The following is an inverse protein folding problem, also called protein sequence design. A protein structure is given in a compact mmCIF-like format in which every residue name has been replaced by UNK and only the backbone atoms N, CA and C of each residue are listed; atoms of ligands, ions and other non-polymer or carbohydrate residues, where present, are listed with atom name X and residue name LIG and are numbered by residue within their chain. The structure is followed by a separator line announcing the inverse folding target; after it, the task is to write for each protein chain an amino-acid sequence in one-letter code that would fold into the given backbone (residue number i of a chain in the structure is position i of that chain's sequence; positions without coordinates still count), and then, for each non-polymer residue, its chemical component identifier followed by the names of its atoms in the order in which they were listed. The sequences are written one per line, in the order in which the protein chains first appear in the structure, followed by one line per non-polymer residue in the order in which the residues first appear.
data_IF_438397995121
#
_entry.id   IF_438397995121
#
_cell.length_a   1.000
_cell.length_b   1.000
_cell.length_c   1.000
_cell.angle_alpha   90.00
_cell.angle_beta   90.00
_cell.angle_gamma   90.00
#
_symmetry.space_group_name_H-M   'P 1'
#
loop_
_entity.id
_entity.type
_entity.pdbx_description
1 polymer ?
#
# COMPACT_ATOMS: atom_id res chain seq x y z
N UNK A 1 9.37 15.74 -25.68
CA UNK A 1 9.86 14.86 -24.26
C UNK A 1 10.04 13.00 -24.30
N UNK A 2 11.01 13.03 -24.44
CA UNK A 2 11.23 11.67 -23.95
C UNK A 2 10.18 10.91 -23.17
N UNK A 3 9.31 10.21 -23.51
CA UNK A 3 8.66 9.46 -22.36
C UNK A 3 9.81 8.43 -21.88
N UNK A 4 9.69 9.16 -20.94
CA UNK A 4 11.18 7.99 -19.83
C UNK A 4 10.45 7.20 -19.32
N UNK A 5 10.31 5.70 -19.33
CA UNK A 5 9.50 4.93 -18.62
C UNK A 5 9.94 4.74 -17.32
N UNK A 6 9.37 4.71 -16.20
CA UNK A 6 9.97 4.69 -14.73
C UNK A 6 9.53 2.87 -14.79
N UNK A 7 10.48 2.10 -13.58
CA UNK A 7 10.29 1.26 -12.68
C UNK A 7 9.22 1.79 -11.57
N UNK A 8 8.07 1.57 -11.04
CA UNK A 8 7.43 1.32 -10.13
C UNK A 8 7.70 0.56 -9.29
N UNK A 9 8.03 0.52 -8.47
CA UNK A 9 8.41 -0.98 -7.29
C UNK A 9 8.25 -0.92 -5.90
N UNK A 10 7.72 -2.49 -5.04
CA UNK A 10 8.08 -1.85 -3.64
C UNK A 10 9.57 -3.38 -2.91
N UNK A 11 10.29 -2.54 -2.33
CA UNK A 11 11.33 -2.73 -2.04
C UNK A 11 10.83 -3.12 -0.56
N UNK A 12 11.97 -3.78 0.08
CA UNK A 12 12.56 -3.54 1.28
C UNK A 12 13.89 -2.49 1.64
N UNK A 13 13.72 -2.35 2.59
CA UNK A 13 15.07 -1.65 2.69
C UNK A 13 15.75 -1.72 4.69
N UNK A 14 16.78 -1.72 4.69
CA UNK A 14 17.18 -1.38 6.39
C UNK A 14 18.56 0.09 6.25
N UNK A 15 18.02 1.15 7.42
CA UNK A 15 18.91 2.16 7.79
C UNK A 15 18.98 1.78 8.97
N UNK A 16 20.24 2.21 9.45
CA UNK A 16 20.88 2.30 11.11
C UNK A 16 19.84 1.38 12.12
N UNK A 17 19.92 0.06 11.39
CA UNK A 17 19.07 -1.14 11.99
C UNK A 17 17.57 -1.03 11.95
N UNK A 18 17.10 0.25 11.10
CA UNK A 18 15.40 -0.16 11.24
C UNK A 18 15.29 -0.82 9.84
N UNK A 19 14.65 -1.96 9.70
CA UNK A 19 13.69 -2.15 8.74
C UNK A 19 12.82 -1.67 8.06
N UNK A 20 12.62 -1.02 6.71
CA UNK A 20 10.98 -0.58 6.10
C UNK A 20 11.07 -1.18 5.40
N UNK A 21 9.53 -0.73 4.58
CA UNK A 21 8.81 -0.99 2.94
C UNK A 21 8.71 -0.09 2.80
N UNK A 22 9.27 0.50 1.30
CA UNK A 22 9.08 1.42 0.57
C UNK A 22 8.53 0.67 -0.47
N UNK A 23 7.26 2.00 -1.66
CA UNK A 23 6.87 2.18 -2.54
C UNK A 23 7.77 3.48 -3.40
N UNK A 24 8.11 2.99 -4.31
CA UNK A 24 8.95 3.81 -5.19
C UNK A 24 8.59 4.09 -6.56
N UNK A 25 9.53 5.25 -7.44
CA UNK A 25 9.92 5.01 -8.93
C UNK A 25 11.46 5.73 -8.66
N UNK A 26 11.86 4.75 -9.77
CA UNK A 26 12.98 4.90 -9.97
C UNK A 26 12.82 4.70 -12.11
N UNK A 27 14.16 5.41 -12.29
CA UNK A 27 14.18 5.61 -13.76
C UNK A 27 14.55 4.33 -14.55
N UNK A 28 14.19 4.03 -15.63
CA UNK A 28 14.12 2.35 -16.19
C UNK A 28 16.04 2.04 -16.45
N UNK A 29 16.79 3.11 -16.71
CA UNK A 29 17.96 3.19 -17.03
C UNK A 29 19.17 3.08 -15.63
N UNK A 30 18.00 3.20 -14.47
CA UNK A 30 18.72 2.84 -13.05
C UNK A 30 18.60 1.70 -12.80
N UNK A 31 19.60 0.91 -11.82
CA UNK A 31 19.44 0.00 -11.05
C UNK A 31 18.61 0.50 -9.56
N UNK A 32 17.41 -0.65 -9.27
CA UNK A 32 16.47 0.01 -8.27
C UNK A 32 17.77 -0.25 -6.69
N UNK A 33 18.89 -1.43 -6.47
CA UNK A 33 19.24 -1.86 -5.72
C UNK A 33 20.78 -0.91 -5.82
N UNK A 34 20.94 -0.19 -6.47
CA UNK A 34 22.06 0.88 -5.98
C UNK A 34 21.75 1.94 -4.96
N UNK A 35 20.78 1.99 -4.08
CA UNK A 35 20.43 2.76 -2.95
C UNK A 35 20.81 1.54 -2.07
N UNK A 36 22.10 1.80 -1.21
CA UNK A 36 22.28 1.65 -0.33
C UNK A 36 21.66 0.63 0.87
N UNK A 37 20.64 1.71 1.03
CA UNK A 37 19.23 1.15 2.01
C UNK A 37 18.79 0.38 1.33
N UNK A 38 18.36 -0.16 0.45
CA UNK A 38 17.66 -1.07 0.34
C UNK A 38 17.72 -2.55 -0.16
N UNK A 39 17.38 -3.70 0.45
CA UNK A 39 17.76 -5.09 0.80
C UNK A 39 17.47 -5.45 -0.71
N UNK A 40 15.53 -5.70 -0.59
CA UNK A 40 15.20 -6.79 -1.70
C UNK A 40 14.19 -5.95 -2.38
N UNK A 41 14.12 -6.25 -3.94
CA UNK A 41 12.75 -5.85 -4.39
C UNK A 41 11.68 -6.94 -4.72
N UNK A 42 10.58 -6.76 -4.43
CA UNK A 42 9.00 -7.64 -4.41
C UNK A 42 8.28 -7.49 -5.07
N UNK A 43 8.14 -6.37 -5.56
CA UNK A 43 7.34 -5.79 -6.79
C UNK A 43 7.98 -5.19 -7.63
N UNK A 44 8.05 -4.87 -8.87
CA UNK A 44 8.55 -4.37 -10.14
C UNK A 44 7.62 -4.21 -10.94
N UNK A 45 7.27 -2.73 -11.73
CA UNK A 45 6.25 -3.01 -12.83
C UNK A 45 7.17 -1.32 -14.39
N UNK A 46 7.21 -2.01 -14.63
CA UNK A 46 7.89 -0.81 -16.14
C UNK A 46 6.33 -0.10 -16.48
N UNK A 47 6.63 1.00 -16.37
CA UNK A 47 5.30 2.42 -16.27
C UNK A 47 5.63 3.48 -17.01
N UNK A 48 5.16 4.26 -17.95
CA UNK A 48 5.34 5.61 -18.32
C UNK A 48 5.00 6.30 -17.08
N UNK A 49 6.21 7.37 -17.18
CA UNK A 49 6.16 8.39 -16.01
C UNK A 49 5.17 9.07 -15.04
N UNK A 50 3.86 9.69 -16.07
CA UNK A 50 2.98 10.06 -15.84
C UNK A 50 1.96 8.99 -15.53
N UNK A 51 1.78 7.74 -15.48
CA UNK A 51 1.45 6.74 -15.40
C UNK A 51 1.76 6.45 -13.86
N UNK A 52 3.25 6.40 -13.92
CA UNK A 52 3.62 5.42 -12.42
C UNK A 52 3.91 6.69 -11.19
N UNK A 53 3.37 8.31 -11.51
CA UNK A 53 3.12 9.17 -10.79
C UNK A 53 1.27 9.01 -10.17
N UNK A 54 0.92 8.62 -11.15
CA UNK A 54 -0.48 8.29 -11.00
C UNK A 54 -0.63 7.00 -9.89
N UNK A 55 -0.07 5.90 -10.60
CA UNK A 55 -0.51 4.32 -9.66
C UNK A 55 0.16 4.89 -8.15
N UNK A 56 1.54 5.80 -8.17
CA UNK A 56 2.20 5.81 -6.93
C UNK A 56 1.39 6.62 -5.74
N UNK A 57 0.35 7.90 -6.11
CA UNK A 57 -0.58 8.42 -6.15
C UNK A 57 -1.52 7.53 -5.26
N UNK A 58 -1.85 6.67 -5.98
CA UNK A 58 -3.20 5.83 -5.13
C UNK A 58 -2.40 4.97 -4.17
N UNK A 59 -1.61 4.10 -4.66
CA UNK A 59 -1.01 3.68 -3.54
C UNK A 59 -0.93 4.19 -2.09
N UNK A 60 -0.02 5.37 -2.14
CA UNK A 60 0.14 6.10 -0.89
C UNK A 60 -1.38 6.50 -0.06
N UNK A 61 -2.44 7.28 -1.15
CA UNK A 61 -3.20 7.33 -0.25
C UNK A 61 -4.13 6.35 0.27
N UNK A 62 -3.69 4.89 -0.25
CA UNK A 62 -4.36 3.51 0.43
C UNK A 62 -3.79 3.45 1.61
N UNK A 63 -2.09 3.03 1.37
CA UNK A 63 -1.70 3.35 2.73
C UNK A 63 -1.52 3.84 3.92
N UNK A 64 -1.86 5.54 3.52
CA UNK A 64 -2.06 6.63 4.54
C UNK A 64 -3.67 6.51 5.00
N UNK A 65 -4.44 6.05 4.21
CA UNK A 65 -5.89 5.62 4.48
C UNK A 65 -5.92 4.16 5.86
N UNK A 66 -5.26 3.46 5.48
CA UNK A 66 -4.83 2.09 6.22
C UNK A 66 -4.17 2.42 7.65
N UNK A 67 -3.03 3.37 7.65
CA UNK A 67 -2.21 3.79 8.70
C UNK A 67 -3.32 4.83 9.55
N UNK A 68 -4.38 5.35 9.06
CA UNK A 68 -5.02 6.38 10.00
C UNK A 68 -6.46 5.55 10.61
N UNK A 69 -6.24 4.50 9.95
CA UNK A 69 -7.41 3.49 10.96
C UNK A 69 -6.22 2.45 11.83
N UNK A 70 -5.15 2.54 11.83
CA UNK A 70 -4.36 1.60 12.76
C UNK A 70 -3.99 2.32 13.52
N UNK A 71 -3.69 3.71 13.49
CA UNK A 71 -3.57 4.45 15.02
C UNK A 71 -4.61 4.95 15.61
N UNK A 72 -5.95 5.12 14.89
CA UNK A 72 -7.13 5.39 15.39
C UNK A 72 -7.45 4.38 16.15
N UNK A 73 -7.05 3.05 15.99
CA UNK A 73 -7.23 1.66 16.74
C UNK A 73 -5.54 1.42 17.87
N UNK A 74 -4.77 2.47 18.10
CA UNK A 74 -3.77 2.14 18.75
C UNK A 74 -2.55 1.31 18.34
N UNK A 75 -3.20 0.30 17.40
CA UNK A 75 -2.36 -0.85 16.46
C UNK A 75 -0.76 -0.69 16.03
N UNK A 76 -0.61 0.84 15.59
CA UNK A 76 0.81 1.20 15.17
C UNK A 76 1.88 1.65 16.32
N UNK A 77 2.99 1.20 16.37
CA UNK A 77 4.17 1.04 17.51
C UNK A 77 4.68 2.06 17.73
N UNK A 78 5.44 1.89 16.06
CA UNK A 78 6.68 2.96 15.83
C UNK A 78 6.76 2.89 14.14
N UNK A 79 7.23 4.32 13.89
CA UNK A 79 7.31 4.58 12.36
C UNK A 79 8.81 4.54 12.25
N UNK A 80 9.13 4.25 11.61
CA UNK A 80 10.54 3.87 10.50
C UNK A 80 11.15 5.11 10.46
N UNK A 81 12.02 5.60 10.43
CA UNK A 81 12.73 6.86 9.61
C UNK A 81 12.49 7.34 8.34
N UNK A 82 12.22 5.80 7.77
CA UNK A 82 11.87 5.85 6.35
C UNK A 82 10.88 5.12 5.77
N UNK A 83 10.27 5.36 5.25
CA UNK A 83 9.63 4.47 4.30
C UNK A 83 7.62 3.85 5.44
N UNK A 84 7.95 2.73 5.46
CA UNK A 84 6.58 1.91 5.84
C UNK A 84 6.87 0.82 6.95
N UNK A 85 6.46 0.37 7.89
CA UNK A 85 6.89 -0.32 9.19
C UNK A 85 6.56 -1.61 8.76
N UNK A 86 7.70 -2.29 8.80
CA UNK A 86 7.24 -3.68 9.05
C UNK A 86 6.48 -4.47 10.20
N UNK A 87 5.66 -3.75 10.46
CA UNK A 87 3.65 -3.85 11.30
C UNK A 87 3.35 -4.37 10.33
N UNK A 88 3.44 -3.91 8.94
CA UNK A 88 2.42 -4.27 7.87
C UNK A 88 2.76 -5.56 6.99
N UNK A 89 2.08 -6.30 6.76
CA UNK A 89 2.68 -7.63 6.30
C UNK A 89 2.72 -6.95 4.46
N UNK A 90 3.97 -7.60 4.25
CA UNK A 90 4.51 -7.37 3.12
C UNK A 90 3.38 -8.18 2.03
N UNK A 91 2.64 -9.09 2.11
CA UNK A 91 1.07 -9.80 1.22
C UNK A 91 -0.15 -8.65 0.78
N UNK A 92 0.11 -7.37 1.98
CA UNK A 92 -0.57 -6.81 2.06
C UNK A 92 -0.61 -5.42 1.06
N UNK A 93 0.98 -5.17 1.63
CA UNK A 93 1.76 -3.87 0.44
C UNK A 93 1.32 -4.67 -0.76
N UNK A 94 1.51 -5.93 -1.61
CA UNK A 94 1.86 -6.30 -2.35
C UNK A 94 0.24 -6.57 -3.04
N UNK A 95 -0.42 -6.72 -2.73
CA UNK A 95 -2.09 -6.94 -2.59
C UNK A 95 -2.49 -5.10 -3.40
N UNK A 96 -1.82 -4.06 -2.35
CA UNK A 96 -2.14 -2.80 -2.64
C UNK A 96 -1.21 -2.54 -3.87
N UNK A 97 -0.05 -3.06 -4.36
CA UNK A 97 0.05 -2.35 -4.74
C UNK A 97 -0.22 -3.20 -6.77
N UNK A 98 -0.25 -4.62 -6.29
CA UNK A 98 -0.65 -5.18 -8.07
C UNK A 98 -1.98 -4.69 -7.79
N UNK A 99 -3.41 -4.36 -6.83
CA UNK A 99 -4.85 -3.96 -7.28
C UNK A 99 -4.64 -2.51 -7.97
N UNK A 100 -3.81 -1.40 -7.55
CA UNK A 100 -3.61 0.08 -8.13
C UNK A 100 -2.51 -0.01 -9.66
N UNK A 101 -1.67 -1.26 -9.87
CA UNK A 101 -1.39 -1.14 -11.50
C UNK A 101 -2.04 -1.91 -12.07
N UNK A 102 -2.90 -3.13 -11.76
CA UNK A 102 -4.21 -3.47 -12.54
C UNK A 102 -5.39 -3.02 -12.84
N UNK A 103 -5.77 -2.24 -12.06
CA UNK A 103 -7.07 -1.60 -11.87
C UNK A 103 -6.36 0.04 -12.99
N UNK A 104 -5.16 0.58 -13.11
CA UNK A 104 -4.88 1.17 -13.85
C UNK A 104 -5.12 1.18 -15.54
N UNK A 105 -4.91 -0.35 -15.79
CA UNK A 105 -5.26 -1.00 -16.56
C UNK A 105 -6.53 -0.13 -17.45
N UNK A 106 -7.60 -0.15 -16.89
CA UNK A 106 -9.01 0.08 -17.05
C UNK A 106 -9.50 1.82 -16.68
N UNK A 107 -9.52 2.69 -17.48
CA UNK A 107 -9.87 3.71 -16.87
C UNK A 107 -11.04 3.90 -16.29
N UNK A 108 -12.10 3.21 -16.41
CA UNK A 108 -13.51 3.17 -15.70
C UNK A 108 -13.46 2.67 -14.35
N UNK A 109 -12.77 1.56 -14.12
CA UNK A 109 -12.30 1.05 -13.06
C UNK A 109 -11.33 1.91 -12.04
N UNK A 110 -10.50 2.88 -12.79
CA UNK A 110 -9.10 3.51 -12.23
C UNK A 110 -10.21 4.57 -11.65
N UNK A 111 -10.85 5.08 -12.62
CA UNK A 111 -11.97 6.34 -11.77
C UNK A 111 -12.53 6.11 -10.89
N UNK A 112 -13.33 5.27 -11.25
CA UNK A 112 -14.44 4.27 -9.91
C UNK A 112 -13.67 4.14 -8.57
N UNK A 113 -12.51 3.26 -8.50
CA UNK A 113 -11.77 2.98 -7.75
C UNK A 113 -11.04 4.36 -6.62
N UNK A 114 -10.55 5.36 -7.65
CA UNK A 114 -9.93 6.20 -7.34
C UNK A 114 -10.92 6.79 -6.04
N UNK A 115 -12.21 7.11 -7.18
CA UNK A 115 -13.59 8.05 -6.36
C UNK A 115 -13.72 7.32 -4.56
N UNK A 116 -13.74 6.35 -4.73
CA UNK A 116 -13.75 4.90 -3.67
C UNK A 116 -13.38 5.41 -2.60
N UNK A 117 -12.07 5.30 -3.18
CA UNK A 117 -10.51 5.34 -1.73
C UNK A 117 -10.51 6.83 -1.56
N UNK A 118 -11.11 8.08 -2.09
CA UNK A 118 -11.00 9.54 -1.42
C UNK A 118 -12.41 9.51 -0.48
N UNK A 119 -13.40 8.78 -0.82
CA UNK A 119 -14.50 8.35 0.11
C UNK A 119 -14.44 7.53 1.18
N UNK A 120 -13.68 6.67 0.70
CA UNK A 120 -12.71 5.84 2.01
C UNK A 120 -12.11 6.43 3.33
N UNK A 121 -11.58 7.49 3.01
CA UNK A 121 -11.03 8.57 3.42
C UNK A 121 -11.82 9.14 4.63
N UNK A 122 -12.54 9.75 4.05
CA UNK A 122 -14.14 10.48 5.01
C UNK A 122 -14.93 8.96 6.21
N UNK A 123 -15.37 8.09 5.18
CA UNK A 123 -16.09 7.11 5.63
C UNK A 123 -15.93 5.89 5.35
N UNK A 124 -16.12 4.89 6.53
CA UNK A 124 -16.02 3.37 5.84
C UNK A 124 -16.96 2.74 4.71
N UNK A 125 -16.63 2.60 4.01
CA UNK A 125 -17.45 2.00 2.44
C UNK A 125 -18.22 0.78 2.88
N UNK A 126 -18.03 0.13 4.13
CA UNK A 126 -18.72 -0.88 4.66
C UNK A 126 -20.12 -0.50 5.18
N UNK A 127 -20.16 0.63 5.81
CA UNK A 127 -21.63 1.68 5.54
C UNK A 127 -22.55 1.44 4.37
N UNK A 128 -21.60 2.10 3.14
CA UNK A 128 -22.10 2.49 2.11
C UNK A 128 -22.57 1.31 1.22
N UNK A 129 -22.02 0.06 1.78
CA UNK A 129 -22.37 -1.21 1.02
C UNK A 129 -23.29 -2.03 1.76
N UNK A 130 -23.54 -2.07 3.04
CA UNK A 130 -24.31 -2.46 3.70
C UNK A 130 -25.93 -1.82 4.01
N UNK A 131 -25.85 -0.56 3.74
CA UNK A 131 -27.21 0.37 3.37
C UNK A 131 -27.53 0.21 1.57
N UNK A 132 -27.11 -0.87 1.13
CA UNK A 132 -27.53 -0.74 -0.61
C UNK A 132 -27.25 0.75 -1.27
N UNK A 133 -26.52 1.55 -0.73
CA UNK A 133 -25.94 2.93 -1.29
C UNK A 133 -24.95 2.93 -2.44
N UNK A 134 -24.67 1.87 -2.76
CA UNK A 134 -23.37 1.69 -4.08
C UNK A 134 -24.03 0.33 -4.22
N UNK A 135 -24.50 0.79 -6.37
CA UNK A 135 -24.79 -0.52 -6.90
C UNK A 135 -24.18 -1.14 -8.16
N UNK A 136 -24.04 -2.10 -8.50
CA UNK A 136 -23.39 -2.36 -9.54
C UNK A 136 -22.12 -2.66 -9.42
N UNK A 137 -21.25 -2.08 -10.38
CA UNK A 137 -19.72 -2.35 -10.53
C UNK A 137 -19.15 -1.56 -8.90
N UNK A 138 -19.34 -0.54 -8.57
CA UNK A 138 -19.35 0.03 -7.53
C UNK A 138 -19.30 -0.23 -6.11
N UNK A 139 -20.24 -1.07 -5.78
CA UNK A 139 -20.61 -1.94 -4.78
C UNK A 139 -19.12 -3.11 -5.05
N UNK A 140 -18.91 -3.65 -6.08
CA UNK A 140 -18.33 -4.81 -6.35
C UNK A 140 -16.20 -4.14 -6.20
N UNK A 141 -16.37 -2.57 -6.54
CA UNK A 141 -15.53 -2.34 -6.22
C UNK A 141 -14.60 -1.94 -5.03
N UNK A 142 -16.11 -1.11 -4.51
CA UNK A 142 -16.11 -0.83 -3.16
C UNK A 142 -15.41 -1.89 -1.95
N UNK A 143 -16.17 -3.00 -2.14
CA UNK A 143 -15.62 -4.39 -1.75
C UNK A 143 -14.13 -4.67 -1.61
N UNK A 144 -13.68 -4.37 -2.69
CA UNK A 144 -12.43 -4.78 -3.17
C UNK A 144 -11.50 -3.78 -2.25
N UNK A 145 -11.69 -2.53 -2.37
CA UNK A 145 -11.11 -1.24 -1.38
C UNK A 145 -11.48 -1.57 -0.46
N UNK A 146 -12.26 -2.11 0.51
CA UNK A 146 -12.08 -2.23 1.74
C UNK A 146 -11.45 -3.35 1.85
N UNK A 147 -11.13 -4.55 1.46
CA UNK A 147 -10.45 -5.55 1.88
C UNK A 147 -9.10 -5.28 1.66
N UNK A 148 -8.36 -4.27 1.08
CA UNK A 148 -7.14 -3.74 1.36
C UNK A 148 -7.19 -2.93 2.64
N UNK A 149 -8.42 -2.42 3.32
CA UNK A 149 -8.19 -1.41 4.72
C UNK A 149 -8.29 -2.72 6.09
N UNK A 150 -8.90 -3.85 5.44
CA UNK A 150 -9.13 -4.98 6.47
C UNK A 150 -8.21 -5.92 7.64
N UNK A 151 -6.70 -5.19 7.42
CA UNK A 151 -5.69 -5.64 7.99
C UNK A 151 -6.08 -5.06 9.70
N UNK A 152 -6.13 -6.31 10.70
CA UNK A 152 -5.81 -6.28 11.89
C UNK A 152 -4.88 -6.81 12.29
N UNK A 153 -3.70 -6.06 13.04
CA UNK A 153 -2.42 -6.96 13.61
C UNK A 153 -3.23 -7.72 14.92
N UNK A 154 -2.46 -8.88 14.49
CA UNK A 154 -2.33 -10.01 15.33
C UNK A 154 -2.16 -9.09 16.92
N UNK A 155 -2.75 -8.98 17.67
CA UNK A 155 -2.77 -8.53 19.24
C UNK A 155 -1.80 -9.19 20.45
N UNK A 156 -1.00 -10.34 19.79
CA UNK A 156 -0.50 -11.25 20.52
C UNK A 156 0.71 -10.81 20.18
N UNK A 157 1.41 -9.82 21.16
CA UNK A 157 2.73 -9.22 21.43
C UNK A 157 2.36 -9.20 22.92
N UNK A 158 1.49 -9.34 23.89
CA UNK A 158 1.59 -9.73 25.16
C UNK A 158 1.18 -10.57 25.73
N UNK A 159 1.80 -11.78 25.47
CA UNK A 159 2.52 -12.93 26.83
C UNK A 159 2.91 -13.35 26.02
N UNK A 160 4.50 -13.40 26.64
CA UNK A 160 5.26 -14.70 27.52
C UNK A 160 7.23 -13.26 27.52
N UNK A 161 7.10 -12.86 28.10
CA UNK A 161 8.43 -12.59 28.88
C UNK A 161 8.66 -13.79 29.42
N UNK A 162 9.83 -14.14 29.36
CA UNK A 162 10.15 -15.64 30.17
C UNK A 162 10.09 -17.15 29.68
N UNK A 163 10.40 -17.10 28.72
CA UNK A 163 11.73 -18.81 28.52
C UNK A 163 12.36 -18.79 27.07
N UNK A 164 13.30 -18.70 28.14
CA UNK A 164 14.49 -18.87 27.05
C UNK A 164 14.47 -20.09 26.35
N UNK A 165 14.31 -19.96 25.09
CA UNK A 165 14.49 -21.85 24.23
C UNK A 165 15.77 -21.57 24.19
N UNK A 166 16.73 -22.22 24.72
CA UNK A 166 17.43 -23.51 24.75
C UNK A 166 17.18 -25.35 25.41
#
# INVERSE_FOLDING_TARGET
MQNSSQYLFLASGEKNGEGFWIVGVKNCDEKILEDKNLLDCHRKELIGNESAKDILFAINLNINNLFNELRNKKYLKAKPSIGISFDIPLDLLESIFDFWVDTYKEQKAWETCLGLLKVRKRISLTNLIKSEGLKGNSKKWAIKIEKLHTYVPNELGIEKLNSPMW
#
